data_IF_766627183874
#
_entry.id   IF_766627183874
#
_cell.length_a   1.000
_cell.length_b   1.000
_cell.length_c   1.000
_cell.angle_alpha   90.00
_cell.angle_beta   90.00
_cell.angle_gamma   90.00
#
_symmetry.space_group_name_H-M   'P 1'
#
loop_
_entity.id
_entity.type
_entity.pdbx_description
1 polymer ?
#
# COMPACT_ATOMS: atom_id res chain seq x y z
N UNK A 1 20.47 -25.20 -34.27
CA UNK A 1 20.19 -23.05 -34.07
C UNK A 1 19.36 -23.02 -34.44
N UNK A 2 18.14 -23.61 -35.07
CA UNK A 2 16.40 -23.60 -36.01
C UNK A 2 15.81 -23.64 -34.85
N UNK A 3 16.08 -24.84 -33.67
CA UNK A 3 15.20 -25.26 -32.59
C UNK A 3 14.97 -24.09 -31.97
N UNK A 4 16.00 -23.09 -31.34
CA UNK A 4 16.07 -21.81 -30.22
C UNK A 4 15.90 -21.06 -30.87
N UNK A 5 15.10 -20.80 -32.16
CA UNK A 5 14.70 -19.41 -32.77
C UNK A 5 12.66 -20.00 -32.98
N UNK A 6 12.64 -21.28 -32.81
CA UNK A 6 11.38 -21.66 -32.69
C UNK A 6 11.19 -21.15 -31.37
N UNK A 7 11.80 -21.54 -30.05
CA UNK A 7 11.05 -21.11 -28.79
C UNK A 7 11.38 -19.95 -28.37
N UNK A 8 12.02 -18.87 -28.96
CA UNK A 8 11.96 -17.42 -28.51
C UNK A 8 10.71 -16.71 -29.54
N UNK A 9 10.20 -17.66 -30.95
CA UNK A 9 9.22 -16.56 -31.83
C UNK A 9 8.26 -17.77 -30.71
N UNK A 10 7.67 -18.88 -30.12
CA UNK A 10 7.08 -19.24 -29.30
C UNK A 10 6.98 -18.27 -27.94
N UNK A 11 7.74 -17.77 -27.21
CA UNK A 11 8.18 -16.77 -26.36
C UNK A 11 7.29 -15.53 -26.20
N UNK A 12 7.97 -14.89 -27.70
CA UNK A 12 7.73 -13.54 -28.08
C UNK A 12 6.07 -13.73 -28.44
N UNK A 13 5.38 -14.82 -28.92
CA UNK A 13 4.42 -15.07 -29.27
C UNK A 13 2.90 -14.98 -28.25
N UNK A 14 3.62 -16.01 -26.77
CA UNK A 14 2.83 -15.59 -25.71
C UNK A 14 2.96 -14.38 -24.95
N UNK A 15 3.45 -13.18 -25.19
CA UNK A 15 3.89 -12.03 -24.87
C UNK A 15 2.67 -11.17 -25.52
N UNK A 16 2.49 -11.63 -26.98
CA UNK A 16 1.44 -10.60 -27.83
C UNK A 16 -0.24 -10.82 -26.97
N UNK A 17 -0.19 -12.20 -27.02
CA UNK A 17 -1.57 -12.70 -26.36
C UNK A 17 -1.74 -12.07 -24.32
N UNK A 18 -0.67 -11.54 -24.06
CA UNK A 18 -0.62 -11.16 -22.97
C UNK A 18 -1.19 -9.42 -22.31
N UNK A 19 -2.60 -9.10 -23.00
CA UNK A 19 -3.13 -8.38 -22.99
C UNK A 19 -3.77 -8.13 -21.73
N UNK A 20 -3.83 -7.35 -20.69
CA UNK A 20 -4.77 -7.23 -19.12
C UNK A 20 -6.59 -7.30 -20.25
N UNK A 21 -6.84 -7.93 -19.87
CA UNK A 21 -8.35 -7.47 -20.68
C UNK A 21 -9.13 -6.58 -19.73
N UNK A 22 -9.96 -5.81 -20.10
CA UNK A 22 -10.51 -4.70 -19.67
C UNK A 22 -11.07 -4.69 -17.97
N UNK A 23 -11.97 -6.13 -17.78
CA UNK A 23 -12.54 -6.36 -16.81
C UNK A 23 -11.09 -6.70 -15.58
N UNK A 24 -9.97 -7.45 -15.75
CA UNK A 24 -8.78 -7.36 -14.81
C UNK A 24 -8.23 -5.60 -14.13
N UNK A 25 -8.12 -5.02 -15.18
CA UNK A 25 -7.93 -3.41 -15.24
C UNK A 25 -9.21 -3.38 -14.00
N UNK A 26 -9.87 -3.22 -14.39
CA UNK A 26 -11.17 -2.39 -13.46
C UNK A 26 -10.92 -3.29 -12.27
N UNK A 27 -11.02 -4.30 -12.47
CA UNK A 27 -11.05 -4.91 -10.83
C UNK A 27 -9.58 -4.85 -9.71
N UNK A 28 -8.34 -4.53 -10.79
CA UNK A 28 -7.34 -4.22 -9.94
C UNK A 28 -7.47 -2.28 -9.26
N UNK A 29 -8.38 -1.66 -10.28
CA UNK A 29 -8.74 -0.06 -9.97
C UNK A 29 -9.36 -0.27 -8.83
N UNK A 30 -10.17 -0.88 -8.74
CA UNK A 30 -11.45 -1.06 -7.17
C UNK A 30 -10.74 -1.82 -6.21
N UNK A 31 -9.87 -2.59 -6.06
CA UNK A 31 -9.54 -3.30 -5.07
C UNK A 31 -7.99 -1.88 -4.75
N UNK A 32 -7.60 -1.35 -5.66
CA UNK A 32 -6.31 -0.41 -5.35
C UNK A 32 -7.31 0.85 -4.58
N UNK A 33 -8.20 1.22 -4.80
CA UNK A 33 -9.12 2.60 -4.51
C UNK A 33 -9.65 1.67 -2.79
N UNK A 34 -9.86 0.35 -2.73
CA UNK A 34 -10.03 -0.47 -1.53
C UNK A 34 -8.90 0.17 -0.58
N UNK A 35 -8.16 -0.45 -0.90
CA UNK A 35 -6.39 -0.56 -0.34
C UNK A 35 -6.50 1.06 0.37
N UNK A 36 -6.24 1.87 -0.61
CA UNK A 36 -5.89 3.54 -0.67
C UNK A 36 -6.81 4.01 0.54
N UNK A 37 -8.31 3.33 0.47
CA UNK A 37 -9.58 3.93 1.83
C UNK A 37 -8.88 3.19 2.60
N UNK A 38 -8.87 2.39 2.92
CA UNK A 38 -8.66 1.13 3.80
C UNK A 38 -7.21 1.91 5.07
N UNK A 39 -6.11 2.02 4.48
CA UNK A 39 -4.70 2.38 4.88
C UNK A 39 -4.48 4.24 4.86
N UNK A 40 -5.52 4.97 4.35
CA UNK A 40 -5.79 6.07 4.87
C UNK A 40 -6.69 6.40 5.89
N UNK A 41 -8.01 5.88 6.30
CA UNK A 41 -8.32 5.70 7.18
C UNK A 41 -7.81 5.11 8.26
N UNK A 42 -7.26 4.02 8.47
CA UNK A 42 -6.31 3.39 9.46
C UNK A 42 -5.44 4.27 9.90
N UNK A 43 -4.74 5.26 8.78
CA UNK A 43 -3.56 5.77 9.34
C UNK A 43 -4.12 7.44 10.52
N UNK A 44 -5.53 7.79 9.67
CA UNK A 44 -5.71 8.39 11.11
C UNK A 44 -6.53 8.54 11.99
N UNK A 45 -6.97 6.76 11.99
CA UNK A 45 -7.15 6.53 13.36
C UNK A 45 -6.24 6.22 14.26
N UNK A 46 -5.00 5.62 13.87
CA UNK A 46 -3.95 5.45 14.15
C UNK A 46 -2.99 6.52 15.07
N UNK A 47 -3.52 8.06 14.31
CA UNK A 47 -2.79 9.39 14.76
C UNK A 47 -3.56 9.58 16.23
N UNK A 48 -4.77 9.51 16.20
CA UNK A 48 -5.76 10.03 17.01
C UNK A 48 -5.75 9.03 18.33
N UNK A 49 -5.54 7.60 17.97
CA UNK A 49 -5.26 7.18 19.24
C UNK A 49 -4.19 7.35 19.75
N UNK A 50 -2.57 7.74 19.18
CA UNK A 50 -1.55 8.34 19.84
C UNK A 50 -2.13 9.33 20.39
N UNK A 51 -2.70 10.28 20.25
CA UNK A 51 -2.99 10.79 20.76
C UNK A 51 -3.35 11.41 22.33
N UNK A 52 -4.83 10.24 21.81
CA UNK A 52 -5.48 9.86 23.70
C UNK A 52 -4.98 8.70 24.29
N UNK A 53 -4.00 8.32 23.55
CA UNK A 53 -3.35 7.36 24.79
C UNK A 53 -1.65 8.13 25.45
N UNK A 54 -1.40 9.03 24.55
CA UNK A 54 -0.70 10.26 24.88
C UNK A 54 -1.15 11.37 25.90
N UNK A 55 -2.47 11.52 25.49
CA UNK A 55 -3.20 12.28 27.21
C UNK A 55 -3.50 11.25 28.06
N UNK A 56 -3.97 10.52 27.78
CA UNK A 56 -4.34 9.56 29.17
C UNK A 56 -3.03 8.86 29.82
N UNK A 57 -1.55 8.85 29.29
CA UNK A 57 -0.69 8.79 30.00
C UNK A 57 -0.02 9.93 30.87
N UNK A 58 -0.94 11.19 30.52
CA UNK A 58 -0.44 12.26 32.10
C UNK A 58 -1.17 11.68 32.77
N UNK A 59 -2.63 11.73 32.40
CA UNK A 59 -3.46 11.10 33.70
C UNK A 59 -3.03 10.12 34.63
N UNK A 60 -2.70 9.18 34.22
CA UNK A 60 -2.00 7.57 35.06
C UNK A 60 -0.84 7.83 35.45
N UNK A 61 -0.49 7.06 36.88
CA UNK A 61 0.40 7.03 37.56
C UNK A 61 2.17 7.01 37.13
N UNK A 62 3.17 6.92 37.46
CA UNK A 62 4.13 6.97 36.98
C UNK A 62 4.69 5.66 36.26
N UNK A 63 4.15 4.68 36.73
CA UNK A 63 4.22 3.44 36.08
C UNK A 63 3.86 2.78 34.94
N UNK A 64 2.20 3.10 34.97
CA UNK A 64 1.07 3.06 33.74
C UNK A 64 1.40 4.30 32.62
N UNK A 65 1.51 5.28 33.21
CA UNK A 65 1.89 6.69 32.20
C UNK A 65 3.02 6.67 31.05
N UNK A 66 4.23 5.86 31.97
CA UNK A 66 5.23 5.80 31.08
C UNK A 66 5.18 4.49 30.07
N UNK A 67 4.05 3.06 30.50
CA UNK A 67 3.55 2.27 29.59
C UNK A 67 2.94 3.09 28.45
N UNK A 68 1.67 3.83 28.98
CA UNK A 68 1.19 4.43 28.29
C UNK A 68 1.32 5.27 26.68
N UNK A 69 2.75 6.21 27.36
CA UNK A 69 3.77 7.11 25.99
C UNK A 69 4.34 6.25 25.28
N UNK A 70 5.17 4.85 25.97
CA UNK A 70 5.49 3.94 24.78
C UNK A 70 4.43 3.31 23.76
N UNK A 71 3.15 2.95 23.82
CA UNK A 71 2.37 2.74 22.88
C UNK A 71 1.50 3.89 22.41
N UNK A 72 1.64 5.03 22.62
CA UNK A 72 1.35 6.11 21.87
C UNK A 72 2.93 6.50 20.81
N UNK A 73 3.97 6.25 21.42
CA UNK A 73 4.91 6.69 20.05
C UNK A 73 4.80 5.41 19.18
N UNK A 74 4.67 4.41 19.58
CA UNK A 74 4.04 3.05 18.77
C UNK A 74 3.47 3.41 17.78
N UNK A 75 2.26 3.91 17.97
CA UNK A 75 1.17 3.78 17.18
C UNK A 75 1.39 5.53 16.22
N UNK A 76 2.22 6.25 16.66
CA UNK A 76 3.18 7.51 15.94
C UNK A 76 4.03 7.08 14.68
N UNK A 77 4.79 6.22 15.11
CA UNK A 77 5.69 5.37 14.38
C UNK A 77 5.10 4.97 13.31
N UNK A 78 4.02 4.05 13.48
CA UNK A 78 3.30 2.71 12.50
C UNK A 78 2.27 3.70 11.71
N UNK A 79 1.59 5.22 11.80
CA UNK A 79 0.63 5.99 11.33
C UNK A 79 1.93 6.75 10.29
N UNK A 80 3.04 6.94 10.94
CA UNK A 80 4.24 7.36 9.98
C UNK A 80 4.59 6.70 8.79
N UNK A 81 5.35 5.42 9.12
CA UNK A 81 5.24 4.42 8.32
C UNK A 81 4.14 4.05 7.46
N UNK A 82 2.77 4.01 7.68
CA UNK A 82 1.77 3.88 6.86
C UNK A 82 1.56 5.33 5.95
N UNK A 83 1.71 6.36 6.26
CA UNK A 83 1.65 7.40 5.28
C UNK A 83 2.68 7.71 4.35
N UNK A 84 4.34 7.06 4.41
CA UNK A 84 5.00 6.73 3.66
C UNK A 84 4.81 6.19 2.11
N UNK A 85 4.04 4.54 3.32
CA UNK A 85 3.70 3.69 2.33
C UNK A 85 2.57 4.07 0.91
N UNK A 86 1.76 4.85 1.81
CA UNK A 86 0.85 5.47 0.91
C UNK A 86 0.87 6.38 -0.16
N UNK A 87 2.38 6.69 0.06
CA UNK A 87 2.62 7.77 -1.04
C UNK A 87 3.54 6.95 -2.15
N UNK A 88 4.28 6.40 -1.67
CA UNK A 88 4.88 5.03 -2.26
C UNK A 88 4.67 3.76 -2.93
N UNK A 89 3.49 3.35 -2.94
CA UNK A 89 2.75 2.49 -3.50
C UNK A 89 2.39 2.83 -4.61
N UNK A 90 1.63 4.11 -4.65
CA UNK A 90 0.96 4.03 -6.58
C UNK A 90 2.43 4.53 -7.39
N UNK A 91 3.53 4.87 -6.81
CA UNK A 91 4.52 5.09 -7.55
C UNK A 91 5.48 4.04 -8.05
N UNK A 92 5.29 2.64 -7.42
CA UNK A 92 5.84 1.25 -7.95
C UNK A 92 4.85 0.54 -8.62
N UNK A 93 3.30 0.70 -8.31
CA UNK A 93 2.12 0.26 -9.38
C UNK A 93 2.23 1.24 -10.62
N UNK A 94 2.26 2.34 -10.65
CA UNK A 94 2.50 3.06 -12.22
C UNK A 94 4.13 2.55 -12.76
N UNK A 95 4.72 2.15 -12.28
CA UNK A 95 6.27 1.47 -12.65
C UNK A 95 5.90 0.09 -13.36
N UNK A 96 5.63 -0.48 -12.29
CA UNK A 96 4.91 -1.98 -12.91
C UNK A 96 4.07 -2.25 -13.89
N UNK A 97 3.01 -1.58 -13.83
CA UNK A 97 1.95 -1.68 -14.75
C UNK A 97 1.75 -0.35 -15.59
N UNK A 98 2.70 -0.40 -16.68
CA UNK A 98 2.26 0.80 -17.68
C UNK A 98 1.38 0.53 -18.98
N UNK A 99 1.54 -0.39 -18.98
CA UNK A 99 0.15 -1.11 -19.96
C UNK A 99 -1.20 -1.25 -20.03
N UNK A 100 -1.76 -1.13 -18.19
CA UNK A 100 -2.95 -1.02 -17.82
C UNK A 100 -3.51 0.28 -18.13
N UNK A 101 -3.29 1.24 -18.30
CA UNK A 101 -3.48 2.45 -18.27
C UNK A 101 -4.67 2.98 -17.06
N UNK A 102 -4.62 2.35 -15.90
CA UNK A 102 -4.96 2.90 -14.83
C UNK A 102 -3.99 3.21 -13.68
N UNK A 103 -4.16 5.03 -13.71
CA UNK A 103 -3.92 6.03 -12.73
C UNK A 103 -3.83 5.26 -11.29
N UNK A 104 -3.22 4.57 -10.96
CA UNK A 104 -3.64 4.44 -9.36
C UNK A 104 -3.19 5.86 -8.43
N UNK A 105 -3.82 6.34 -7.72
CA UNK A 105 -3.67 7.43 -7.14
C UNK A 105 -4.25 7.43 -5.92
N UNK A 106 -3.74 6.71 -4.59
CA UNK A 106 -4.03 7.16 -3.61
C UNK A 106 -3.56 8.65 -3.34
#
# INVERSE_FOLDING_TARGET
>A
MRKNIVFVALLALSVLFASPTASVTAALSTLGDFVCNILGTLVGVLVVLAAVAYAAGHIMGQETGARAKVWAQNLLIGAGIGLVIYLVAPLILNQLLPSAGATFSC
#
